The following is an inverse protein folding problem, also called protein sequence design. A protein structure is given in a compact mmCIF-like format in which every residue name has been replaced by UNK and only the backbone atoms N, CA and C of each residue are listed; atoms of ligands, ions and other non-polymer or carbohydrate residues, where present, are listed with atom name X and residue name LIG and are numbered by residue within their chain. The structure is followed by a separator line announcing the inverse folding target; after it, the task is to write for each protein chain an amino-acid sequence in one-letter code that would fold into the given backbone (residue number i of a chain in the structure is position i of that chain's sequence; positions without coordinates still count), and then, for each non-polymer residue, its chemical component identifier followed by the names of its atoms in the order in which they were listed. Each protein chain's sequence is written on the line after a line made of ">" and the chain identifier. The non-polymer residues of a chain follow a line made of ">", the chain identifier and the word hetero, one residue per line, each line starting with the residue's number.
data_IF_448289690241
#
_entry.id   IF_448289690241
#
_cell.length_a   1.000
_cell.length_b   1.000
_cell.length_c   1.000
_cell.angle_alpha   90.00
_cell.angle_beta   90.00
_cell.angle_gamma   90.00
#
_symmetry.space_group_name_H-M   'P 1'
#
loop_
_entity.id
_entity.type
_entity.pdbx_description
1 polymer ?
#
# COMPACT_ATOMS: atom_id res chain seq x y z
N UNK A 1 -41.97 29.88 -12.89
CA UNK A 1 -41.77 28.65 -14.28
C UNK A 1 -40.32 29.08 -14.52
N UNK A 2 -39.02 28.01 -14.14
CA UNK A 2 -37.52 28.05 -14.78
C UNK A 2 -37.63 26.57 -15.74
N UNK A 3 -37.48 26.39 -17.22
CA UNK A 3 -37.16 25.86 -17.75
C UNK A 3 -35.69 25.11 -17.45
N UNK A 4 -35.35 23.82 -17.23
CA UNK A 4 -33.88 23.43 -17.91
C UNK A 4 -33.68 23.19 -19.32
N UNK A 5 -33.05 23.21 -19.46
CA UNK A 5 -32.14 22.81 -20.57
C UNK A 5 -30.97 21.70 -21.07
N UNK A 6 -31.00 20.77 -20.93
CA UNK A 6 -30.10 19.43 -21.48
C UNK A 6 -29.61 19.39 -22.44
N UNK A 7 -28.36 19.96 -22.87
CA UNK A 7 -28.11 19.60 -24.49
C UNK A 7 -26.94 17.93 -24.12
N UNK A 8 -27.77 17.04 -25.18
CA UNK A 8 -26.60 16.29 -25.66
C UNK A 8 -25.95 16.41 -26.83
N UNK A 9 -24.92 16.01 -26.59
CA UNK A 9 -24.19 15.93 -28.07
C UNK A 9 -23.77 14.45 -28.47
N UNK A 10 -23.76 13.88 -29.37
CA UNK A 10 -23.70 12.46 -29.80
C UNK A 10 -22.85 12.59 -31.17
N UNK A 11 -22.02 12.09 -31.44
CA UNK A 11 -21.09 12.11 -32.63
C UNK A 11 -20.22 10.82 -33.37
N UNK A 12 -20.74 9.99 -34.37
CA UNK A 12 -20.87 8.80 -34.71
C UNK A 12 -19.33 7.52 -34.55
N UNK A 13 -19.29 6.66 -34.40
CA UNK A 13 -18.42 5.40 -34.89
C UNK A 13 -18.47 5.36 -36.16
N UNK A 14 -16.92 5.42 -36.68
CA UNK A 14 -16.88 4.41 -37.77
C UNK A 14 -15.46 3.73 -37.97
N UNK A 15 -15.49 2.80 -38.35
CA UNK A 15 -14.31 1.19 -38.04
C UNK A 15 -13.69 1.85 -39.29
N UNK A 16 -12.55 1.60 -39.08
CA UNK A 16 -11.62 1.59 -40.77
C UNK A 16 -10.71 0.57 -39.91
N UNK A 17 -10.16 -0.26 -41.19
CA UNK A 17 -9.15 -1.48 -40.98
C UNK A 17 -8.03 -1.12 -41.48
N UNK A 18 -7.18 -1.46 -41.26
CA UNK A 18 -5.69 -0.88 -41.85
C UNK A 18 -4.63 -2.39 -42.09
N UNK A 19 -4.79 -2.88 -42.70
CA UNK A 19 -3.44 -3.79 -42.41
C UNK A 19 -1.80 -3.84 -43.25
N UNK A 20 -1.17 -4.86 -42.95
CA UNK A 20 0.26 -4.50 -42.90
C UNK A 20 1.06 -4.03 -43.21
N UNK A 21 2.09 -3.47 -42.97
CA UNK A 21 3.48 -2.81 -43.56
C UNK A 21 4.49 -3.26 -43.21
N UNK A 22 5.61 -4.11 -45.08
CA UNK A 22 6.03 -4.62 -45.09
C UNK A 22 7.42 -4.06 -44.94
N UNK A 23 8.57 -4.36 -44.40
CA UNK A 23 9.84 -4.06 -44.44
C UNK A 23 10.52 -3.63 -45.66
N UNK A 24 11.18 -2.61 -45.95
CA UNK A 24 12.56 -2.32 -46.66
C UNK A 24 14.39 -2.04 -46.39
N UNK A 25 14.84 -2.12 -46.84
CA UNK A 25 16.38 -2.47 -46.52
C UNK A 25 16.70 -1.08 -47.46
N UNK A 26 18.02 -0.32 -46.77
CA UNK A 26 18.45 0.30 -47.08
C UNK A 26 19.68 0.37 -46.56
N UNK A 27 21.07 0.53 -47.39
CA UNK A 27 22.17 0.42 -47.19
C UNK A 27 22.58 1.96 -47.01
N UNK A 28 24.09 2.13 -46.54
CA UNK A 28 25.44 2.76 -46.97
C UNK A 28 26.76 2.33 -46.48
N UNK A 29 27.62 3.31 -47.54
CA UNK A 29 29.15 2.46 -47.77
C UNK A 29 30.20 2.72 -46.78
N UNK A 30 30.79 1.91 -47.08
CA UNK A 30 32.31 1.57 -47.21
C UNK A 30 32.71 2.91 -46.51
N UNK A 31 33.94 2.06 -45.76
CA UNK A 31 34.92 3.09 -45.11
C UNK A 31 35.99 2.38 -45.25
N UNK A 32 37.08 2.75 -45.28
CA UNK A 32 38.36 2.08 -46.07
C UNK A 32 39.72 2.60 -44.96
N UNK A 33 39.91 1.95 -43.87
CA UNK A 33 40.94 2.54 -43.30
C UNK A 33 42.28 1.58 -43.68
N UNK A 34 43.15 2.93 -43.86
CA UNK A 34 44.70 2.90 -44.43
C UNK A 34 45.73 1.91 -43.68
N UNK A 35 46.51 0.96 -43.51
CA UNK A 35 47.61 0.02 -42.96
C UNK A 35 48.78 1.34 -43.02
N UNK A 36 49.05 1.45 -41.71
CA UNK A 36 50.45 1.83 -41.66
C UNK A 36 51.30 0.85 -40.47
N UNK A 37 52.29 0.28 -41.87
CA UNK A 37 53.03 -1.20 -41.17
C UNK A 37 54.55 -0.33 -40.43
N UNK A 38 54.87 -0.88 -39.51
CA UNK A 38 56.01 -0.79 -38.59
C UNK A 38 56.68 -2.06 -38.49
N UNK A 39 57.88 -2.63 -37.95
CA UNK A 39 59.00 -3.39 -38.21
C UNK A 39 58.43 -4.45 -37.18
N UNK A 40 59.13 -6.09 -37.52
CA UNK A 40 59.40 -7.02 -37.04
C UNK A 40 59.51 -6.90 -35.38
N UNK A 41 59.43 -8.08 -34.51
CA UNK A 41 59.69 -9.26 -33.99
C UNK A 41 59.03 -10.18 -33.61
N UNK A 42 59.15 -11.29 -34.02
CA UNK A 42 58.72 -12.69 -33.93
C UNK A 42 58.94 -13.09 -32.74
N UNK A 43 58.12 -13.63 -31.71
CA UNK A 43 58.08 -14.15 -30.43
C UNK A 43 57.12 -15.74 -30.35
N UNK A 44 57.44 -16.55 -30.70
CA UNK A 44 56.36 -17.43 -31.05
C UNK A 44 55.86 -18.09 -29.17
N UNK A 45 55.10 -16.94 -29.30
CA UNK A 45 54.40 -17.85 -27.67
C UNK A 45 52.53 -18.29 -28.07
N UNK A 46 51.92 -19.57 -28.02
CA UNK A 46 50.60 -19.66 -28.03
C UNK A 46 50.27 -19.32 -26.54
N UNK A 47 49.65 -17.80 -26.43
CA UNK A 47 49.06 -17.09 -25.64
C UNK A 47 47.18 -17.85 -25.77
N UNK A 48 46.30 -18.62 -24.78
CA UNK A 48 45.36 -18.85 -25.17
C UNK A 48 44.73 -17.67 -24.70
N UNK A 49 43.88 -16.49 -24.95
CA UNK A 49 43.28 -15.87 -24.39
C UNK A 49 41.57 -16.34 -24.68
N UNK A 50 41.18 -17.07 -23.05
CA UNK A 50 39.97 -16.66 -23.55
C UNK A 50 39.16 -15.65 -22.76
N UNK A 51 38.70 -14.94 -23.31
CA UNK A 51 37.43 -14.46 -23.82
C UNK A 51 36.57 -14.45 -22.58
N UNK A 52 35.88 -13.88 -21.41
CA UNK A 52 34.77 -14.48 -21.24
C UNK A 52 34.22 -13.24 -21.63
N UNK A 53 32.98 -13.52 -22.70
CA UNK A 53 31.81 -12.71 -22.98
C UNK A 53 30.93 -12.88 -21.88
N UNK A 54 30.82 -11.65 -20.96
CA UNK A 54 29.43 -11.73 -20.26
C UNK A 54 28.80 -11.26 -20.62
N UNK A 55 27.70 -12.04 -21.55
CA UNK A 55 26.58 -11.81 -21.77
C UNK A 55 25.55 -11.53 -20.55
N UNK A 56 25.25 -10.21 -20.34
CA UNK A 56 24.15 -9.78 -19.28
C UNK A 56 22.96 -10.25 -20.28
N UNK A 57 22.36 -11.32 -19.57
CA UNK A 57 20.88 -11.34 -20.15
C UNK A 57 20.16 -10.24 -20.28
N UNK A 58 19.77 -9.72 -21.12
CA UNK A 58 18.86 -8.27 -20.57
C UNK A 58 17.72 -9.22 -19.70
N UNK A 59 17.49 -8.66 -18.52
CA UNK A 59 16.55 -9.09 -17.93
C UNK A 59 15.41 -8.91 -18.68
N UNK A 60 14.04 -9.60 -18.29
CA UNK A 60 12.88 -9.64 -19.11
C UNK A 60 12.65 -7.85 -18.71
N UNK A 61 12.45 -7.08 -19.53
CA UNK A 61 12.01 -5.96 -19.12
C UNK A 61 10.21 -6.20 -18.80
N UNK A 62 10.07 -6.42 -17.48
CA UNK A 62 9.15 -6.03 -17.04
C UNK A 62 8.94 -4.42 -16.93
N UNK A 63 7.68 -4.23 -17.76
CA UNK A 63 7.40 -2.58 -17.66
C UNK A 63 6.78 -2.28 -16.51
N UNK A 64 7.20 -1.93 -15.49
CA UNK A 64 7.40 -1.60 -14.22
C UNK A 64 6.50 -0.56 -14.26
N UNK A 65 5.25 -0.05 -14.33
CA UNK A 65 4.12 1.10 -14.22
C UNK A 65 4.74 2.09 -13.11
N UNK A 66 5.19 3.25 -13.66
CA UNK A 66 6.02 4.19 -12.78
C UNK A 66 4.67 4.38 -12.14
N UNK A 67 5.26 3.96 -10.72
CA UNK A 67 3.66 4.87 -9.76
C UNK A 67 4.13 5.95 -9.11
N UNK A 68 3.06 6.78 -9.61
CA UNK A 68 3.26 8.33 -8.72
C UNK A 68 3.21 8.15 -7.51
N UNK A 69 2.91 7.31 -6.59
CA UNK A 69 2.80 6.75 -5.12
C UNK A 69 4.04 6.20 -4.40
N UNK A 70 4.23 6.95 -3.56
CA UNK A 70 5.16 6.15 -2.16
C UNK A 70 5.42 4.54 -2.10
N UNK A 71 5.74 4.13 -3.00
CA UNK A 71 5.64 2.73 -3.08
C UNK A 71 7.02 1.89 -3.28
N UNK A 72 7.91 2.69 -2.76
CA UNK A 72 9.72 2.65 -2.89
C UNK A 72 9.95 2.11 -1.15
N UNK A 73 10.57 0.71 -1.24
CA UNK A 73 10.75 0.24 0.53
C UNK A 73 8.96 -0.35 1.25
N UNK A 74 8.16 -0.36 0.12
CA UNK A 74 6.81 -0.73 1.31
C UNK A 74 6.71 -2.22 1.50
N UNK A 75 6.29 -2.64 2.27
CA UNK A 75 6.49 -3.83 2.82
C UNK A 75 5.19 -4.39 3.13
N UNK A 76 4.40 -5.24 2.86
CA UNK A 76 3.25 -5.79 2.74
C UNK A 76 3.65 -7.32 3.65
N UNK A 77 2.02 -7.62 4.12
CA UNK A 77 1.95 -9.29 4.75
C UNK A 77 3.31 -9.63 5.61
N UNK A 78 4.15 -9.11 6.32
CA UNK A 78 5.03 -9.51 7.23
C UNK A 78 4.72 -10.56 7.85
N UNK A 79 3.49 -9.95 9.20
CA UNK A 79 2.59 -11.18 9.72
C UNK A 79 1.25 -11.62 9.46
N UNK A 80 1.62 -12.58 9.35
CA UNK A 80 0.15 -13.65 8.56
C UNK A 80 -0.42 -14.05 9.98
N UNK A 81 -2.02 -14.53 9.50
CA UNK A 81 -2.93 -14.86 10.56
C UNK A 81 -2.48 -16.00 11.33
N UNK A 82 -1.89 -17.01 10.87
CA UNK A 82 -0.85 -17.95 11.15
C UNK A 82 -0.10 -17.75 12.36
N UNK A 83 0.75 -16.44 12.20
CA UNK A 83 2.35 -16.02 12.76
C UNK A 83 1.44 -14.44 12.94
N UNK A 84 0.74 -14.24 14.10
CA UNK A 84 0.46 -12.41 14.09
C UNK A 84 1.81 -12.01 14.90
N UNK A 85 1.80 -10.92 14.78
CA UNK A 85 2.61 -9.98 15.81
C UNK A 85 1.98 -9.57 17.15
N UNK A 86 2.16 -10.31 18.37
CA UNK A 86 1.32 -9.83 19.46
C UNK A 86 1.95 -8.00 19.82
N UNK A 87 0.90 -7.48 19.56
CA UNK A 87 1.05 -6.07 20.01
C UNK A 87 0.29 -5.75 21.53
N UNK A 88 0.87 -4.84 22.23
CA UNK A 88 0.23 -3.97 23.63
C UNK A 88 -0.88 -2.88 23.08
N UNK A 89 -1.64 -2.86 23.82
CA UNK A 89 -2.71 -1.78 24.18
C UNK A 89 -2.30 -0.89 24.77
N UNK A 90 -1.67 0.24 24.40
CA UNK A 90 -1.07 1.38 25.48
C UNK A 90 -2.23 2.51 25.91
N UNK A 91 -3.71 2.84 24.87
CA UNK A 91 -4.04 3.55 25.11
C UNK A 91 -5.83 3.38 24.36
N UNK A 92 -6.90 3.43 25.06
CA UNK A 92 -8.18 2.90 24.04
C UNK A 92 -9.13 4.35 24.46
N UNK A 93 -9.40 5.22 23.74
CA UNK A 93 -10.27 6.66 24.53
C UNK A 93 -11.45 6.43 23.08
N UNK A 94 -12.34 6.69 23.68
CA UNK A 94 -14.21 7.25 23.40
C UNK A 94 -13.72 8.73 22.86
N UNK A 95 -14.04 8.69 21.31
CA UNK A 95 -13.58 9.96 21.02
C UNK A 95 -14.86 10.58 20.44
N UNK A 96 -16.11 9.76 20.06
CA UNK A 96 -17.42 10.39 19.83
C UNK A 96 -18.20 10.96 21.61
N UNK A 97 -18.91 12.12 21.06
CA UNK A 97 -19.90 12.43 22.29
C UNK A 97 -20.45 11.45 22.31
N UNK A 98 -21.48 11.47 23.94
CA UNK A 98 -22.35 10.87 24.52
C UNK A 98 -23.39 10.63 24.09
N UNK A 99 -24.27 11.65 22.62
CA UNK A 99 -25.07 11.86 21.64
C UNK A 99 -24.96 11.34 20.63
N UNK A 100 -23.95 10.75 20.29
CA UNK A 100 -23.78 10.28 18.88
C UNK A 100 -24.22 9.17 18.53
N UNK A 101 -24.90 8.87 17.49
CA UNK A 101 -25.83 7.68 17.32
C UNK A 101 -24.63 6.23 17.22
N UNK A 102 -23.45 6.20 17.70
CA UNK A 102 -23.18 5.48 18.07
C UNK A 102 -21.32 5.29 18.11
N UNK A 103 -20.76 4.87 19.05
CA UNK A 103 -19.17 5.25 19.44
C UNK A 103 -18.11 4.50 18.62
N UNK A 104 -16.76 5.38 18.64
CA UNK A 104 -15.87 5.69 17.76
C UNK A 104 -14.91 5.88 18.75
N UNK A 105 -13.68 4.79 18.95
CA UNK A 105 -12.77 4.51 19.53
C UNK A 105 -11.22 4.72 18.37
N UNK A 106 -10.56 5.83 19.61
CA UNK A 106 -9.32 5.98 19.00
C UNK A 106 -8.21 4.76 19.97
N UNK A 107 -7.37 4.11 19.40
CA UNK A 107 -6.57 2.90 20.60
C UNK A 107 -5.22 3.14 20.03
N UNK A 108 -4.30 3.09 20.03
CA UNK A 108 -3.46 3.23 20.16
C UNK A 108 -2.13 1.36 21.10
N UNK A 109 -1.38 0.64 19.79
CA UNK A 109 -0.70 -0.39 20.16
C UNK A 109 0.47 -0.57 19.99
N UNK A 110 1.20 -0.47 20.79
CA UNK A 110 3.23 -0.72 21.14
C UNK A 110 3.06 -2.03 19.60
N UNK A 111 4.39 -1.50 19.31
CA UNK A 111 4.46 -2.75 17.95
C UNK A 111 6.34 -2.88 18.19
N UNK A 112 6.77 -2.13 18.82
CA UNK A 112 8.57 -1.87 19.44
C UNK A 112 9.09 -1.83 17.54
N UNK A 113 8.49 -1.37 16.93
CA UNK A 113 9.34 -1.04 15.49
C UNK A 113 9.04 -2.43 14.58
N UNK A 114 8.18 -3.56 14.84
CA UNK A 114 8.36 -4.61 14.54
C UNK A 114 7.51 -4.40 13.17
N UNK A 115 6.58 -3.74 13.12
CA UNK A 115 5.58 -3.23 12.08
C UNK A 115 6.00 -2.13 11.13
N UNK A 116 6.62 -2.44 10.23
CA UNK A 116 6.97 -1.56 8.89
C UNK A 116 6.14 -1.01 8.34
N UNK A 117 5.04 0.12 9.14
CA UNK A 117 3.91 0.39 7.88
C UNK A 117 4.24 1.91 7.04
N UNK A 118 3.18 2.08 6.52
CA UNK A 118 3.47 3.41 5.94
C UNK A 118 1.97 4.11 5.63
N UNK A 119 1.75 5.12 5.66
CA UNK A 119 0.41 5.98 5.48
C UNK A 119 -0.28 5.41 4.55
N UNK A 120 -2.03 5.37 4.73
CA UNK A 120 -2.95 4.69 3.79
C UNK A 120 -2.57 3.04 3.88
N UNK A 121 -1.55 2.85 4.36
CA UNK A 121 -1.69 1.27 5.26
C UNK A 121 -2.79 0.54 6.20
N UNK A 122 -2.84 -0.77 6.12
CA UNK A 122 -3.94 -1.46 6.87
C UNK A 122 -3.32 -2.43 7.71
N UNK A 123 -3.82 -2.67 9.11
CA UNK A 123 -3.31 -3.86 9.64
C UNK A 123 -4.52 -5.08 9.94
N UNK A 124 -4.40 -5.87 9.76
CA UNK A 124 -5.42 -6.92 10.60
C UNK A 124 -5.12 -7.20 11.68
N UNK A 125 -6.66 -7.16 12.45
CA UNK A 125 -6.47 -7.90 14.21
C UNK A 125 -7.38 -8.81 13.62
N UNK A 126 -6.99 -10.03 14.79
CA UNK A 126 -7.54 -10.95 14.94
C UNK A 126 -7.83 -11.13 16.22
N UNK A 127 -9.09 -11.04 16.84
CA UNK A 127 -9.68 -10.99 17.84
C UNK A 127 -9.81 -12.18 18.87
N UNK A 128 -9.48 -11.93 20.14
CA UNK A 128 -9.49 -13.24 20.52
C UNK A 128 -10.76 -13.81 20.87
N UNK A 129 -10.57 -15.09 21.30
CA UNK A 129 -11.97 -16.13 21.51
C UNK A 129 -12.21 -16.91 20.02
N UNK A 130 -12.78 -17.85 19.92
CA UNK A 130 -13.26 -18.90 18.78
C UNK A 130 -14.88 -18.54 18.54
N UNK A 131 -14.49 -19.09 17.14
CA UNK A 131 -16.40 -19.34 16.49
C UNK A 131 -17.01 -20.16 16.81
N UNK A 132 -17.78 -20.15 16.23
CA UNK A 132 -19.22 -21.57 16.42
C UNK A 132 -18.68 -22.67 16.39
N UNK A 133 -17.48 -22.85 15.41
CA UNK A 133 -17.24 -24.03 15.30
C UNK A 133 -15.91 -24.24 15.81
N UNK A 134 -15.26 -23.84 17.08
CA UNK A 134 -14.33 -23.90 17.81
C UNK A 134 -12.81 -23.34 17.26
N UNK A 135 -13.10 -22.70 16.10
CA UNK A 135 -11.47 -21.86 15.37
C UNK A 135 -11.68 -20.87 15.81
N UNK A 136 -10.37 -20.60 15.47
CA UNK A 136 -9.70 -18.92 15.85
C UNK A 136 -10.86 -17.77 15.04
N UNK A 137 -11.23 -17.46 15.71
CA UNK A 137 -11.76 -15.99 14.49
C UNK A 137 -10.86 -15.34 13.36
N UNK A 138 -11.81 -15.08 12.35
CA UNK A 138 -11.07 -14.47 10.98
C UNK A 138 -10.61 -13.44 11.50
N UNK A 139 -9.26 -12.52 10.84
CA UNK A 139 -8.87 -10.94 10.69
C UNK A 139 -10.00 -10.49 10.17
N UNK A 140 -10.06 -9.09 10.82
CA UNK A 140 -10.57 -7.94 10.05
C UNK A 140 -9.52 -6.88 9.85
N UNK A 141 -9.41 -5.98 8.43
CA UNK A 141 -9.03 -4.99 8.19
C UNK A 141 -9.14 -4.10 8.86
N UNK A 142 -8.31 -3.31 9.48
CA UNK A 142 -8.75 -1.28 10.10
C UNK A 142 -7.37 -0.73 9.01
N UNK A 143 -7.85 0.13 9.01
CA UNK A 143 -6.76 1.22 8.30
C UNK A 143 -6.05 1.90 9.61
N UNK A 144 -4.92 2.27 8.81
CA UNK A 144 -4.24 2.76 10.56
C UNK A 144 -4.53 4.36 10.17
N UNK A 145 -4.60 4.78 11.50
CA UNK A 145 -4.68 5.95 11.64
C UNK A 145 -3.15 6.86 12.57
N UNK A 146 -2.82 6.61 12.48
CA UNK A 146 -1.29 6.87 12.82
C UNK A 146 -0.53 7.30 10.97
N UNK A 147 0.46 8.23 11.17
CA UNK A 147 1.62 8.62 10.36
C UNK A 147 3.00 7.37 10.89
N UNK A 148 3.71 6.78 9.64
CA UNK A 148 4.82 5.74 10.13
C UNK A 148 5.61 5.79 10.98
N UNK A 149 5.16 6.98 11.66
CA UNK A 149 6.55 7.58 12.96
C UNK A 149 5.39 7.41 14.42
N UNK A 150 4.49 7.15 14.20
CA UNK A 150 2.99 6.86 15.37
C UNK A 150 2.68 7.92 15.89
N UNK A 151 1.84 7.81 16.60
CA UNK A 151 1.17 8.95 17.61
C UNK A 151 2.43 9.35 18.68
N UNK A 152 3.60 8.70 18.98
CA UNK A 152 4.69 9.20 19.70
C UNK A 152 5.93 9.55 18.71
N UNK A 153 5.55 9.63 17.48
CA UNK A 153 6.88 9.76 17.18
C UNK A 153 8.37 9.14 16.98
N UNK A 154 8.39 7.80 17.74
CA UNK A 154 9.45 6.68 17.51
C UNK A 154 9.04 5.66 16.73
N UNK A 155 8.16 5.47 15.74
CA UNK A 155 8.00 4.38 15.09
C UNK A 155 7.82 3.07 16.04
N UNK A 156 7.38 3.12 17.10
CA UNK A 156 7.33 1.95 17.52
C UNK A 156 5.51 2.00 17.95
N UNK A 157 4.95 2.59 17.51
CA UNK A 157 3.43 2.51 17.74
C UNK A 157 2.37 2.36 16.61
N UNK A 158 1.50 1.67 16.88
CA UNK A 158 0.74 1.80 15.57
C UNK A 158 -1.41 2.48 15.98
N UNK A 159 -1.69 3.00 15.34
CA UNK A 159 -3.05 3.58 15.73
C UNK A 159 -4.26 3.44 14.82
N UNK A 160 -5.24 2.69 15.54
CA UNK A 160 -6.38 2.57 14.86
C UNK A 160 -7.46 3.51 15.21
N UNK A 161 -8.67 3.51 14.30
CA UNK A 161 -9.78 4.60 14.59
C UNK A 161 -11.03 3.45 14.08
N UNK A 162 -11.52 3.33 15.32
CA UNK A 162 -12.96 2.07 15.41
C UNK A 162 -14.12 2.34 15.61
N UNK A 163 -15.11 2.35 15.35
CA UNK A 163 -16.39 2.26 15.43
C UNK A 163 -16.79 0.97 15.70
N UNK A 164 -17.87 1.15 17.03
CA UNK A 164 -18.73 -0.01 17.59
C UNK A 164 -19.17 -0.39 16.81
N UNK A 165 -19.68 -1.92 16.20
CA UNK A 165 -20.67 -2.35 15.41
C UNK A 165 -21.56 -3.13 16.42
N UNK A 166 -22.98 -2.57 16.50
CA UNK A 166 -23.90 -2.98 16.94
C UNK A 166 -25.01 -3.22 16.18
N UNK A 167 -26.23 -4.21 15.82
CA UNK A 167 -26.70 -3.82 14.63
C UNK A 167 -28.23 -4.81 15.46
N UNK A 168 -29.79 -4.84 14.65
CA UNK A 168 -30.53 -5.38 15.16
C UNK A 168 -30.76 -6.42 13.69
N UNK A 169 -30.74 -7.60 13.94
CA UNK A 169 -30.91 -8.43 12.83
C UNK A 169 -32.29 -8.34 12.47
N UNK A 170 -33.15 -8.97 11.73
CA UNK A 170 -34.32 -9.52 10.92
C UNK A 170 -35.09 -9.93 12.02
N UNK A 171 -34.76 -11.04 13.15
CA UNK A 171 -35.21 -11.51 14.28
C UNK A 171 -35.77 -10.56 15.26
N UNK A 172 -35.28 -9.16 15.31
CA UNK A 172 -34.93 -8.54 16.44
C UNK A 172 -34.02 -8.58 17.43
N UNK A 173 -33.28 -9.32 17.51
CA UNK A 173 -31.87 -9.48 18.45
C UNK A 173 -30.99 -8.60 17.99
N UNK A 174 -30.13 -8.33 19.36
CA UNK A 174 -28.77 -7.06 19.22
C UNK A 174 -27.91 -8.01 18.81
N UNK A 175 -26.94 -7.73 17.80
CA UNK A 175 -25.77 -8.72 17.35
C UNK A 175 -24.70 -7.50 17.75
N UNK A 176 -23.67 -8.29 18.09
CA UNK A 176 -22.67 -7.27 18.56
C UNK A 176 -21.64 -7.62 17.48
N UNK A 177 -20.87 -6.81 16.60
CA UNK A 177 -19.52 -7.44 15.73
C UNK A 177 -18.58 -7.41 16.75
N UNK A 178 -17.89 -8.82 16.23
CA UNK A 178 -16.63 -9.48 16.95
C UNK A 178 -15.86 -9.14 17.23
N UNK A 179 -14.97 -8.23 16.37
CA UNK A 179 -13.67 -7.44 16.47
C UNK A 179 -13.62 -6.12 16.50
N UNK A 180 -15.19 -5.57 16.02
CA UNK A 180 -15.12 -4.34 16.72
C UNK A 180 -15.17 -4.18 18.13
N UNK A 181 -16.49 -4.77 18.44
CA UNK A 181 -16.70 -4.70 20.48
C UNK A 181 -14.94 -5.07 21.06
N UNK A 182 -14.12 -6.60 20.52
CA UNK A 182 -13.36 -6.67 21.49
C UNK A 182 -12.27 -5.17 21.27
N UNK A 183 -12.00 -4.76 20.36
CA UNK A 183 -11.48 -3.60 20.35
C UNK A 183 -11.78 -2.85 20.93
N UNK A 184 -12.55 -2.06 21.20
CA UNK A 184 -12.94 -1.22 21.55
C UNK A 184 -13.50 -1.16 23.06
N UNK A 185 -13.55 -2.85 23.82
CA UNK A 185 -13.41 -3.30 25.12
C UNK A 185 -11.96 -3.33 25.64
N UNK A 186 -10.98 -2.88 24.64
CA UNK A 186 -9.27 -3.48 25.06
C UNK A 186 -9.31 -2.88 26.18
N UNK A 187 -8.42 -3.34 27.23
CA UNK A 187 -7.74 -2.16 28.10
C UNK A 187 -6.12 -1.89 27.97
N UNK A 188 -5.81 -0.92 28.58
CA UNK A 188 -3.89 -0.59 28.70
C UNK A 188 -3.92 -2.02 29.05
N UNK A 189 -2.55 -2.25 28.76
CA UNK A 189 -1.77 -3.64 28.72
C UNK A 189 -2.19 -4.81 28.71
N UNK A 190 -3.08 -5.00 27.91
CA UNK A 190 -3.88 -6.32 27.05
C UNK A 190 -3.22 -6.49 25.71
N UNK A 191 -3.06 -7.31 25.25
CA UNK A 191 -2.17 -7.54 24.23
C UNK A 191 -3.00 -8.24 22.72
N UNK A 192 -2.92 -7.73 21.90
CA UNK A 192 -3.62 -8.01 20.44
C UNK A 192 -3.04 -8.59 19.34
N UNK A 193 -3.69 -9.80 18.54
CA UNK A 193 -2.94 -10.09 17.73
C UNK A 193 -3.08 -9.24 16.13
N UNK A 194 -1.91 -8.79 15.79
CA UNK A 194 -2.08 -7.82 14.69
C UNK A 194 -1.40 -8.64 13.80
N UNK A 195 -1.78 -8.87 11.97
CA UNK A 195 -1.29 -9.11 10.76
C UNK A 195 -1.29 -7.88 9.39
N UNK A 196 -0.11 -8.14 8.55
CA UNK A 196 -0.18 -6.81 7.95
C UNK A 196 1.45 -6.40 8.11
N UNK A 197 1.64 -5.52 7.61
CA UNK A 197 0.83 -4.08 7.25
C UNK A 197 0.11 -4.41 5.42
N UNK A 198 -0.65 -4.09 5.36
CA UNK A 198 -1.38 -4.72 4.10
C UNK A 198 -1.90 -3.23 3.24
N UNK A 199 -2.14 -3.38 1.87
CA UNK A 199 -2.27 -2.13 0.72
C UNK A 199 -1.73 -1.34 0.18
N UNK A 200 -1.69 -1.38 -1.02
CA UNK A 200 -0.55 -0.18 -1.64
C UNK A 200 -1.94 0.88 -2.48
N UNK A 201 -2.83 0.65 -2.48
CA UNK A 201 -3.78 1.80 -2.92
C UNK A 201 -3.97 2.88 -2.34
N UNK A 202 -4.07 3.17 -1.50
CA UNK A 202 -4.24 4.49 -0.46
C UNK A 202 -2.73 5.09 -0.15
N UNK A 203 -1.82 4.89 -1.03
CA UNK A 203 -0.42 5.37 -0.63
C UNK A 203 -0.43 6.80 -0.98
N UNK A 204 0.83 8.13 -0.16
CA UNK A 204 0.40 9.37 -0.54
C UNK A 204 1.55 9.42 -1.74
N UNK A 205 1.53 10.23 -2.61
CA UNK A 205 1.65 10.54 -3.76
C UNK A 205 3.31 10.76 -3.04
N UNK A 206 4.42 10.58 -4.53
CA UNK A 206 5.67 10.69 -4.33
C UNK A 206 5.75 12.72 -3.80
N UNK A 207 5.19 13.07 -5.19
CA UNK A 207 5.37 14.90 -5.57
C UNK A 207 4.96 15.93 -4.36
N UNK A 208 5.71 16.32 -3.40
CA UNK A 208 5.05 17.01 -2.05
C UNK A 208 4.50 18.16 -2.31
N UNK A 209 4.35 18.47 -3.39
CA UNK A 209 3.95 19.64 -4.12
C UNK A 209 1.90 19.21 -4.51
N UNK A 210 1.76 18.11 -4.36
CA UNK A 210 0.44 17.48 -5.15
C UNK A 210 -0.16 18.22 -4.62
N UNK A 211 -1.57 18.43 -5.29
CA UNK A 211 -2.63 18.77 -4.58
C UNK A 211 -3.55 17.29 -4.53
N UNK A 212 -3.70 17.24 -2.48
CA UNK A 212 -4.39 15.60 -2.42
C UNK A 212 -5.68 16.08 -2.18
N UNK A 213 -6.74 15.79 -2.70
CA UNK A 213 -8.14 15.23 -2.11
C UNK A 213 -8.42 14.47 -1.80
N UNK A 214 -9.12 14.58 -0.31
CA UNK A 214 -9.58 13.42 0.62
C UNK A 214 -11.03 13.37 0.87
N UNK A 215 -11.15 12.68 0.27
CA UNK A 215 -12.95 12.02 0.50
C UNK A 215 -13.02 10.81 1.73
N UNK A 216 -13.98 10.92 2.69
CA UNK A 216 -13.77 10.00 4.10
C UNK A 216 -15.39 10.56 4.76
N UNK A 217 -15.57 9.04 4.90
CA UNK A 217 -16.75 8.58 5.80
C UNK A 217 -16.30 8.53 7.23
N UNK A 218 -17.28 8.72 8.33
CA UNK A 218 -16.62 7.78 9.32
C UNK A 218 -15.43 7.57 9.80
N UNK A 219 -15.14 6.43 9.72
CA UNK A 219 -13.94 5.85 10.43
C UNK A 219 -13.02 5.75 9.29
N UNK A 220 -13.44 5.87 7.99
CA UNK A 220 -12.78 6.45 6.55
C UNK A 220 -12.02 7.75 6.74
N UNK A 221 -12.13 8.59 7.78
CA UNK A 221 -11.08 9.14 8.38
C UNK A 221 -9.66 9.10 8.40
N UNK A 222 -9.27 7.77 8.71
CA UNK A 222 -8.21 7.21 9.03
C UNK A 222 -6.86 7.08 8.53
N UNK A 223 -6.97 6.81 7.02
CA UNK A 223 -5.46 6.85 6.46
C UNK A 223 -5.65 8.58 6.41
N UNK A 224 -6.34 9.30 6.18
CA UNK A 224 -6.08 10.79 6.07
C UNK A 224 -5.72 11.70 7.29
N UNK A 225 -6.24 10.97 8.62
CA UNK A 225 -5.56 11.26 9.61
C UNK A 225 -3.68 11.02 9.84
N UNK A 226 -3.53 10.01 8.71
CA UNK A 226 -1.94 9.25 9.07
C UNK A 226 -1.81 10.38 7.98
N UNK A 227 -1.73 10.33 6.89
CA UNK A 227 -1.34 11.69 5.63
C UNK A 227 -1.04 12.85 6.20
N UNK A 228 -2.25 13.76 6.89
CA UNK A 228 -1.84 15.01 7.59
C UNK A 228 -0.92 15.26 8.50
N UNK A 229 -1.08 14.02 9.38
CA UNK A 229 0.41 14.38 10.09
C UNK A 229 1.72 14.40 9.77
N UNK A 230 1.72 13.55 8.64
CA UNK A 230 2.87 13.23 8.15
C UNK A 230 3.47 14.28 7.19
N UNK A 231 2.45 15.34 6.85
CA UNK A 231 2.47 16.40 5.88
C UNK A 231 2.48 17.39 7.61
N UNK A 232 2.04 17.99 8.17
CA UNK A 232 2.64 18.36 9.27
C UNK A 232 3.98 18.34 9.71
N UNK A 233 4.09 16.99 9.77
CA UNK A 233 5.45 16.74 10.39
C UNK A 233 6.56 17.26 9.68
N UNK A 234 6.63 17.95 8.03
CA UNK A 234 7.23 18.01 7.35
C UNK A 234 7.83 19.93 7.29
N UNK A 235 6.39 20.04 8.01
CA UNK A 235 6.54 21.94 7.94
C UNK A 235 7.49 22.44 8.89
#
# INVERSE_FOLDING_TARGET
>A
MAAAVTAAVSFPYSNSTSLPIRTSVISPDRLVFKKVSLNNVSISGRLTVRAEVATEAPAPVKVEKISKKQEEGIVVNKFKPKTPYIGRCLLNTKITGDDAPGETWHMVFSTEGEVPYREGQSIGIVPDGIDKNGKPHKLRLYSIASSALGDFGDSKTVSLCVKRLVYTNDAGEVVKGVCSNFLCDLRPGSEVQITGPVGKEMLMPKDPNATVIMLGTGTGIAPFRSFLWKCSSRA
#
